data_IF_798355662542
#
_entry.id   IF_798355662542
#
_cell.length_a   1.000
_cell.length_b   1.000
_cell.length_c   1.000
_cell.angle_alpha   90.00
_cell.angle_beta   90.00
_cell.angle_gamma   90.00
#
_symmetry.space_group_name_H-M   'P 1'
#
loop_
_entity.id
_entity.type
_entity.pdbx_description
1 polymer ?
#
# COMPACT_ATOMS: atom_id res chain seq x y z
N UNK A 1 59.84 54.87 7.96
CA UNK A 1 58.87 54.29 8.30
C UNK A 1 58.26 53.23 7.41
N UNK A 2 57.68 52.52 8.18
CA UNK A 2 57.83 50.62 7.08
C UNK A 2 56.71 50.65 6.15
N UNK A 3 57.52 50.33 5.26
CA UNK A 3 57.04 49.82 3.53
C UNK A 3 56.10 48.58 3.71
N UNK A 4 54.90 48.69 3.25
CA UNK A 4 53.77 47.55 3.39
C UNK A 4 53.57 46.98 1.88
N UNK A 5 54.52 45.89 1.41
CA UNK A 5 54.02 45.40 0.05
C UNK A 5 54.25 43.44 0.12
N UNK A 6 52.78 42.95 0.67
CA UNK A 6 53.25 41.41 0.55
C UNK A 6 52.11 40.78 -0.43
N UNK A 7 52.33 41.25 -1.69
CA UNK A 7 51.62 40.01 -2.44
C UNK A 7 52.21 38.15 -1.87
N UNK A 8 51.18 37.60 -1.72
CA UNK A 8 51.75 35.86 -1.52
C UNK A 8 50.66 35.34 -3.05
N UNK A 9 51.78 35.05 -3.86
CA UNK A 9 51.44 33.81 -4.70
C UNK A 9 50.57 32.77 -4.03
N UNK A 10 49.69 32.34 -4.81
CA UNK A 10 48.64 31.68 -4.12
C UNK A 10 50.20 29.88 -4.65
N UNK A 11 49.83 29.02 -4.22
CA UNK A 11 50.54 27.37 -5.25
C UNK A 11 49.69 26.87 -5.93
N UNK A 12 49.92 26.94 -7.11
CA UNK A 12 49.75 26.57 -8.35
C UNK A 12 49.74 24.62 -7.63
N UNK A 13 48.85 23.91 -8.17
CA UNK A 13 49.12 22.35 -7.82
C UNK A 13 48.60 21.83 -6.73
N UNK A 14 47.81 22.22 -5.90
CA UNK A 14 47.10 21.42 -5.29
C UNK A 14 46.08 20.46 -5.07
N UNK A 15 45.49 21.12 -6.36
CA UNK A 15 43.73 20.45 -7.41
C UNK A 15 44.31 19.41 -8.18
N UNK A 16 45.77 19.39 -8.82
CA UNK A 16 45.80 17.76 -9.41
C UNK A 16 46.13 16.62 -8.87
N UNK A 17 46.47 16.51 -7.49
CA UNK A 17 46.48 15.25 -6.63
C UNK A 17 44.79 14.63 -5.92
N UNK A 18 43.99 15.47 -6.18
CA UNK A 18 42.87 15.30 -5.79
C UNK A 18 41.80 14.53 -6.69
N UNK A 19 42.20 14.86 -7.89
CA UNK A 19 41.86 14.16 -9.21
C UNK A 19 42.31 12.53 -9.39
N UNK A 20 43.57 12.30 -9.24
CA UNK A 20 44.08 11.02 -9.51
C UNK A 20 43.26 10.24 -7.97
N UNK A 21 43.55 10.78 -6.86
CA UNK A 21 42.29 10.45 -5.79
C UNK A 21 40.99 9.79 -6.27
N UNK A 22 40.47 10.38 -6.63
CA UNK A 22 39.07 9.94 -6.84
C UNK A 22 38.99 9.06 -8.43
N UNK A 23 39.96 8.68 -9.69
CA UNK A 23 40.31 8.17 -10.15
C UNK A 23 40.55 7.04 -10.05
N UNK A 24 41.58 6.58 -8.57
CA UNK A 24 42.32 5.52 -8.59
C UNK A 24 41.11 4.52 -7.82
N UNK A 25 40.07 4.96 -6.83
CA UNK A 25 38.59 4.41 -6.58
C UNK A 25 37.97 4.21 -7.21
N UNK A 26 37.85 4.13 -8.32
CA UNK A 26 36.92 3.67 -9.41
C UNK A 26 36.47 3.05 -9.72
N UNK A 27 37.55 2.01 -9.67
CA UNK A 27 38.09 0.50 -10.55
C UNK A 27 38.43 -0.40 -9.50
N UNK A 28 36.90 -1.02 -8.83
CA UNK A 28 36.58 -2.12 -8.53
C UNK A 28 36.04 -2.78 -9.43
N UNK A 29 36.61 -3.61 -10.06
CA UNK A 29 36.04 -4.57 -10.91
C UNK A 29 35.05 -5.59 -10.42
N UNK A 30 34.05 -5.44 -10.34
CA UNK A 30 32.92 -5.73 -10.25
C UNK A 30 33.24 -7.05 -11.20
N UNK A 31 33.52 -8.62 -10.61
CA UNK A 31 33.63 -9.31 -10.78
C UNK A 31 32.35 -10.18 -11.85
N UNK A 32 31.56 -10.20 -13.00
CA UNK A 32 30.46 -10.53 -13.36
C UNK A 32 29.98 -11.58 -12.70
N UNK A 33 30.04 -11.66 -11.37
CA UNK A 33 29.42 -12.41 -10.53
C UNK A 33 27.93 -12.79 -11.00
N UNK A 34 27.59 -14.03 -11.42
CA UNK A 34 25.88 -13.73 -12.43
C UNK A 34 26.17 -15.59 -11.53
N UNK A 35 25.27 -15.78 -10.17
CA UNK A 35 25.06 -17.10 -9.85
C UNK A 35 23.86 -17.62 -10.86
N UNK A 36 23.62 -19.05 -10.20
CA UNK A 36 22.40 -19.72 -10.70
C UNK A 36 22.01 -20.32 -9.03
N UNK A 37 20.21 -19.40 -9.00
CA UNK A 37 19.78 -18.87 -7.86
C UNK A 37 19.33 -20.44 -8.02
N UNK A 38 19.43 -20.95 -6.25
CA UNK A 38 19.36 -22.60 -6.17
C UNK A 38 18.07 -22.64 -5.00
N UNK A 39 18.06 -21.00 -4.36
CA UNK A 39 16.68 -21.45 -3.21
C UNK A 39 16.12 -19.73 -3.63
N UNK A 40 14.97 -19.25 -2.99
CA UNK A 40 14.41 -18.32 -2.87
C UNK A 40 14.15 -18.52 -1.26
N UNK A 41 14.46 -17.53 -0.51
CA UNK A 41 14.20 -17.32 1.05
C UNK A 41 13.34 -16.13 1.09
N UNK A 42 12.28 -15.89 1.95
CA UNK A 42 11.80 -14.65 2.47
C UNK A 42 11.85 -14.53 4.28
N UNK A 43 12.47 -13.35 4.08
CA UNK A 43 13.07 -13.25 6.15
C UNK A 43 11.88 -12.13 6.30
N UNK A 44 12.02 -12.05 7.96
CA UNK A 44 11.20 -11.15 8.64
C UNK A 44 9.48 -10.91 8.20
N UNK A 45 8.95 -12.16 8.42
CA UNK A 45 7.39 -12.69 8.42
C UNK A 45 7.19 -12.97 9.85
N UNK A 46 6.06 -12.43 10.37
CA UNK A 46 5.66 -12.13 11.80
C UNK A 46 4.34 -12.91 11.56
N UNK A 47 3.29 -11.82 11.15
CA UNK A 47 1.84 -12.52 10.87
C UNK A 47 1.75 -12.36 9.72
N UNK A 48 1.92 -12.28 8.47
CA UNK A 48 1.92 -12.20 7.32
C UNK A 48 2.30 -13.77 6.60
N UNK A 49 1.42 -14.12 5.93
CA UNK A 49 1.48 -15.62 5.46
C UNK A 49 2.65 -15.54 4.33
N UNK A 50 2.99 -16.42 4.28
CA UNK A 50 4.46 -16.89 3.07
C UNK A 50 3.68 -16.49 1.61
N UNK A 51 2.53 -17.36 1.72
CA UNK A 51 2.24 -17.50 0.18
C UNK A 51 1.47 -15.84 -0.18
N UNK A 52 1.35 -15.08 0.39
CA UNK A 52 1.03 -13.62 0.39
C UNK A 52 2.46 -12.70 -0.29
N UNK A 53 3.65 -13.48 0.29
CA UNK A 53 4.88 -12.69 -0.72
C UNK A 53 5.25 -13.67 -1.48
N UNK A 54 4.98 -15.11 -1.74
CA UNK A 54 5.89 -15.70 -2.87
C UNK A 54 4.54 -15.51 -4.47
N UNK A 55 3.56 -15.35 -4.29
CA UNK A 55 2.70 -14.79 -5.41
C UNK A 55 3.18 -13.30 -6.13
N UNK A 56 3.90 -12.58 -5.38
CA UNK A 56 4.67 -11.44 -5.92
C UNK A 56 5.97 -11.85 -6.11
N UNK A 57 6.49 -13.24 -6.15
CA UNK A 57 8.47 -13.57 -6.79
C UNK A 57 7.61 -14.27 -8.41
N UNK A 58 8.52 -13.58 -8.97
CA UNK A 58 8.82 -13.83 -10.60
C UNK A 58 9.36 -14.82 -11.07
N UNK A 59 10.99 -14.33 -10.60
CA UNK A 59 12.27 -14.74 -10.38
C UNK A 59 12.07 -16.33 -10.00
N UNK A 60 12.67 -17.74 -10.80
CA UNK A 60 12.47 -18.70 -10.98
C UNK A 60 13.30 -19.20 -10.17
N UNK A 61 13.31 -20.36 -9.39
CA UNK A 61 14.81 -21.23 -8.80
C UNK A 61 15.26 -22.05 -9.95
N UNK A 62 16.52 -22.72 -9.93
CA UNK A 62 17.47 -22.52 -11.17
C UNK A 62 17.74 -22.33 -12.31
N UNK A 63 17.21 -20.63 -12.15
CA UNK A 63 17.84 -20.13 -13.29
C UNK A 63 19.26 -19.05 -12.94
N UNK A 64 19.69 -18.45 -14.17
CA UNK A 64 20.68 -17.75 -13.55
C UNK A 64 20.41 -16.04 -12.72
N UNK A 65 20.79 -15.58 -11.58
CA UNK A 65 20.16 -14.31 -11.83
C UNK A 65 20.17 -13.04 -12.70
N UNK A 66 18.71 -12.41 -12.50
CA UNK A 66 18.24 -11.36 -13.17
C UNK A 66 17.85 -10.42 -12.28
N UNK A 67 18.80 -9.51 -11.89
CA UNK A 67 18.72 -8.47 -10.91
C UNK A 67 17.57 -7.81 -11.23
N UNK A 68 17.22 -7.23 -12.73
CA UNK A 68 16.07 -6.63 -12.99
C UNK A 68 14.69 -6.81 -12.71
N UNK A 69 14.73 -8.15 -12.60
CA UNK A 69 13.50 -9.27 -11.95
C UNK A 69 13.24 -9.29 -10.83
N UNK A 70 14.51 -9.68 -9.90
CA UNK A 70 14.75 -9.58 -8.25
C UNK A 70 14.36 -7.85 -7.69
N UNK A 71 14.67 -7.17 -8.38
CA UNK A 71 14.48 -5.64 -8.41
C UNK A 71 12.50 -5.55 -8.42
N UNK A 72 12.10 -6.12 -9.28
CA UNK A 72 10.45 -5.94 -9.59
C UNK A 72 10.01 -7.14 -8.74
N UNK A 73 9.96 -8.07 -8.36
CA UNK A 73 10.29 -8.81 -7.12
C UNK A 73 9.47 -7.71 -6.06
N UNK A 74 11.03 -6.99 -5.25
CA UNK A 74 10.76 -6.52 -4.22
C UNK A 74 9.95 -5.21 -4.50
N UNK A 75 9.79 -4.58 -5.51
CA UNK A 75 8.36 -3.38 -5.83
C UNK A 75 7.43 -3.99 -5.52
N UNK A 76 7.08 -5.28 -6.24
CA UNK A 76 5.54 -5.95 -5.63
C UNK A 76 5.55 -5.93 -4.43
N UNK A 77 5.99 -6.91 -4.19
CA UNK A 77 6.20 -7.10 -2.46
C UNK A 77 6.60 -5.75 -1.69
N UNK A 78 6.88 -4.65 -2.13
CA UNK A 78 6.72 -3.46 -1.40
C UNK A 78 5.41 -2.54 -1.87
N UNK A 79 5.00 -2.72 -3.14
CA UNK A 79 3.63 -2.44 -3.39
C UNK A 79 2.28 -3.07 -2.57
N UNK A 80 2.59 -3.74 -1.96
CA UNK A 80 1.41 -4.58 -1.13
C UNK A 80 0.97 -3.69 0.20
N UNK A 81 1.73 -3.08 0.45
CA UNK A 81 1.95 -1.67 1.38
C UNK A 81 1.35 -2.48 2.68
N UNK A 82 2.48 -3.53 3.26
CA UNK A 82 2.20 -4.45 4.36
C UNK A 82 3.44 -4.33 4.78
N UNK A 83 4.65 -3.75 4.44
CA UNK A 83 5.91 -3.78 4.91
C UNK A 83 6.48 -2.27 5.06
N UNK A 84 7.62 -1.64 5.79
CA UNK A 84 8.37 -0.66 6.10
C UNK A 84 9.36 -0.30 5.40
N UNK A 85 10.17 -1.33 5.01
CA UNK A 85 11.50 -1.88 4.19
C UNK A 85 10.64 -2.86 3.29
N UNK A 86 11.47 -3.25 2.40
CA UNK A 86 12.08 -4.40 1.39
C UNK A 86 13.14 -4.66 0.40
N UNK A 87 13.89 -5.13 1.20
CA UNK A 87 15.48 -5.48 0.29
C UNK A 87 15.35 -6.75 -0.01
N UNK A 88 16.47 -7.18 -0.95
CA UNK A 88 16.89 -8.17 -1.62
C UNK A 88 18.22 -8.29 -1.60
N UNK A 89 18.76 -9.59 -1.46
CA UNK A 89 20.59 -9.86 -1.45
C UNK A 89 20.70 -11.19 -2.46
N UNK A 90 21.66 -12.00 -2.37
CA UNK A 90 22.58 -12.77 -2.69
C UNK A 90 23.20 -13.40 -1.83
N UNK A 91 23.40 -14.58 -1.18
CA UNK A 91 24.17 -15.40 -0.11
C UNK A 91 24.75 -16.13 -1.32
N UNK A 92 26.36 -16.32 -1.47
CA UNK A 92 26.70 -17.13 -2.34
C UNK A 92 27.19 -18.25 -1.30
N UNK A 93 26.94 -19.01 -2.04
CA UNK A 93 27.43 -20.82 -1.72
C UNK A 93 28.76 -21.38 -2.34
N UNK A 94 29.30 -22.64 -1.52
CA UNK A 94 30.61 -22.90 -2.14
C UNK A 94 31.10 -23.17 -3.13
N UNK A 95 29.66 -23.45 -3.84
CA UNK A 95 29.56 -24.01 -5.23
C UNK A 95 29.72 -22.71 -6.04
N UNK A 96 29.74 -21.88 -6.01
CA UNK A 96 29.72 -20.49 -6.63
C UNK A 96 28.21 -20.36 -7.15
N UNK A 97 26.83 -21.23 -6.72
CA UNK A 97 25.86 -20.65 -6.77
C UNK A 97 25.36 -19.85 -5.70
N UNK A 98 24.31 -19.44 -5.78
CA UNK A 98 23.37 -18.12 -4.31
C UNK A 98 22.23 -18.62 -4.41
N UNK A 99 21.93 -18.22 -2.91
CA UNK A 99 20.39 -18.13 -2.58
C UNK A 99 19.96 -16.40 -2.78
N UNK A 100 19.13 -16.81 -3.14
CA UNK A 100 17.85 -15.39 -3.60
C UNK A 100 17.39 -14.88 -1.80
N UNK A 101 17.84 -13.52 -1.43
CA UNK A 101 16.68 -13.93 -0.47
C UNK A 101 15.69 -12.18 0.05
N UNK A 102 14.71 -12.49 0.12
CA UNK A 102 14.01 -10.92 0.63
C UNK A 102 13.76 -10.92 1.62
N UNK A 103 14.47 -9.70 2.22
CA UNK A 103 14.38 -9.37 3.20
C UNK A 103 13.51 -8.32 3.67
N UNK A 104 12.32 -8.18 4.78
CA UNK A 104 11.65 -7.16 4.64
C UNK A 104 11.06 -6.87 6.21
N UNK A 105 10.13 -5.71 7.04
CA UNK A 105 9.64 -5.51 8.08
C UNK A 105 8.56 -4.99 8.14
N UNK A 106 7.41 -6.00 8.71
CA UNK A 106 6.27 -5.43 8.98
C UNK A 106 5.73 -4.39 8.96
N UNK A 107 4.85 -4.14 8.80
CA UNK A 107 4.13 -2.67 8.55
C UNK A 107 3.20 -2.98 10.07
N UNK A 108 3.00 -1.95 10.34
CA UNK A 108 1.52 -2.04 11.85
C UNK A 108 0.32 -1.96 10.95
N UNK A 109 -0.20 -3.46 11.02
CA UNK A 109 -1.30 -3.78 10.33
C UNK A 109 -2.73 -3.42 10.74
N UNK A 110 -2.80 -2.62 12.28
CA UNK A 110 -3.83 -2.40 13.12
C UNK A 110 -3.47 -0.72 13.12
N UNK A 111 -4.70 0.11 12.60
CA UNK A 111 -5.05 1.29 12.25
C UNK A 111 -5.78 1.43 13.74
N UNK A 112 -4.49 2.64 15.25
CA UNK A 112 -5.18 3.00 16.21
C UNK A 112 -6.91 3.61 15.93
N UNK A 113 -7.92 3.73 16.61
CA UNK A 113 -9.44 3.82 16.34
C UNK A 113 -9.12 5.46 15.86
N UNK A 114 -9.25 6.18 14.81
CA UNK A 114 -9.41 7.32 14.39
C UNK A 114 -10.65 8.36 14.75
N UNK A 115 -10.74 9.08 15.48
CA UNK A 115 -11.97 10.05 15.90
C UNK A 115 -11.98 11.35 15.06
N UNK A 116 -12.50 11.78 14.46
CA UNK A 116 -12.52 13.63 14.10
C UNK A 116 -13.90 13.73 13.52
N UNK A 117 -14.13 15.17 13.56
CA UNK A 117 -15.30 16.08 13.31
C UNK A 117 -15.26 16.20 11.61
N UNK A 118 -16.51 15.53 11.20
CA UNK A 118 -16.72 16.59 9.61
C UNK A 118 -17.85 17.29 9.59
N UNK A 119 -18.21 18.39 8.76
CA UNK A 119 -19.25 18.90 8.61
C UNK A 119 -19.71 18.98 7.13
N UNK A 120 -20.93 18.36 6.73
CA UNK A 120 -21.73 18.69 5.30
C UNK A 120 -22.92 19.51 5.60
N UNK A 121 -23.23 20.36 4.34
CA UNK A 121 -24.06 21.23 4.37
C UNK A 121 -25.46 20.76 4.46
N UNK A 122 -25.68 19.58 3.97
CA UNK A 122 -27.77 18.73 4.03
C UNK A 122 -27.33 18.43 5.62
N UNK A 123 -26.43 18.17 6.20
CA UNK A 123 -26.71 16.98 7.56
C UNK A 123 -25.95 17.62 8.55
N UNK A 124 -25.24 18.71 8.66
CA UNK A 124 -24.57 19.27 9.70
C UNK A 124 -23.08 18.68 10.00
N UNK A 125 -22.84 18.93 11.54
CA UNK A 125 -21.75 18.34 12.33
C UNK A 125 -22.00 16.95 12.60
N UNK A 126 -21.03 16.40 12.44
CA UNK A 126 -20.61 14.57 12.84
C UNK A 126 -19.68 14.35 13.35
N UNK A 127 -19.10 13.40 14.20
CA UNK A 127 -18.45 12.99 14.47
C UNK A 127 -18.24 11.69 14.36
N UNK A 128 -17.00 11.44 13.75
CA UNK A 128 -16.97 10.44 12.98
C UNK A 128 -16.01 9.30 13.85
N UNK A 129 -15.94 7.80 14.27
CA UNK A 129 -14.77 7.15 14.25
C UNK A 129 -14.64 6.36 12.97
N UNK A 130 -13.11 5.75 12.97
CA UNK A 130 -12.55 5.03 11.93
C UNK A 130 -11.99 4.05 12.55
N UNK A 131 -12.01 2.44 12.40
CA UNK A 131 -11.25 1.14 12.55
C UNK A 131 -11.01 0.90 11.50
N UNK A 132 -9.43 0.30 11.30
CA UNK A 132 -8.96 -0.40 10.18
C UNK A 132 -7.98 -1.28 10.33
N UNK A 133 -8.64 -2.39 10.28
CA UNK A 133 -7.43 -3.78 9.97
C UNK A 133 -7.10 -3.76 8.42
N UNK A 134 -5.82 -3.83 8.45
CA UNK A 134 -5.20 -4.66 7.08
C UNK A 134 -4.33 -5.80 7.41
N UNK A 135 -4.27 -6.28 6.80
CA UNK A 135 -3.31 -7.42 6.65
C UNK A 135 -4.26 -8.96 7.56
N UNK A 136 -5.79 -8.60 7.08
CA UNK A 136 -6.32 -9.38 8.50
C UNK A 136 -5.99 -10.97 8.26
N UNK A 137 -5.82 -11.54 9.69
CA UNK A 137 -5.21 -13.50 9.30
C UNK A 137 -3.93 -13.09 8.69
N UNK A 138 -3.13 -12.73 8.02
CA UNK A 138 -2.31 -12.61 7.58
C UNK A 138 -2.04 -12.39 5.94
N UNK A 139 -3.17 -12.02 5.24
CA UNK A 139 -3.72 -12.77 4.09
C UNK A 139 -3.85 -11.67 3.31
N UNK A 140 -3.06 -10.35 3.55
CA UNK A 140 -3.11 -8.74 2.57
C UNK A 140 -5.01 -8.70 2.25
N UNK A 141 -5.87 -9.47 3.54
CA UNK A 141 -6.73 -8.30 3.36
C UNK A 141 -7.28 -7.22 4.32
N UNK A 142 -8.23 -6.66 4.11
CA UNK A 142 -8.66 -5.14 4.64
C UNK A 142 -9.92 -5.32 5.16
N UNK A 143 -10.42 -5.22 6.31
CA UNK A 143 -11.52 -4.95 7.28
C UNK A 143 -11.47 -3.45 7.40
N UNK A 144 -12.13 -2.59 7.32
CA UNK A 144 -12.62 -0.99 7.81
C UNK A 144 -14.57 -1.58 8.20
N UNK A 145 -14.29 -0.50 8.99
CA UNK A 145 -15.49 -0.28 10.16
C UNK A 145 -15.60 1.36 10.06
N UNK A 146 -16.50 1.92 9.88
CA UNK A 146 -16.86 3.62 10.02
C UNK A 146 -18.09 3.77 10.69
N UNK A 147 -17.75 4.51 11.50
CA UNK A 147 -19.41 5.00 12.27
C UNK A 147 -19.46 6.81 12.06
N UNK A 148 -20.41 7.07 12.11
CA UNK A 148 -20.72 8.29 12.37
C UNK A 148 -21.68 8.66 13.15
N UNK A 149 -21.87 9.89 13.87
CA UNK A 149 -23.06 10.22 15.11
C UNK A 149 -23.35 11.94 14.76
N UNK A 150 -24.46 12.50 14.94
CA UNK A 150 -24.72 14.05 14.69
C UNK A 150 -25.86 14.02 13.80
N UNK A 151 -24.95 15.00 12.74
CA UNK A 151 -25.73 15.51 11.52
C UNK A 151 -26.12 14.18 11.00
N UNK A 152 -25.35 13.08 10.42
CA UNK A 152 -25.84 11.84 10.15
C UNK A 152 -25.43 10.77 11.36
N UNK A 153 -26.30 9.57 11.31
CA UNK A 153 -25.97 8.66 11.93
C UNK A 153 -25.85 7.61 10.82
N UNK A 154 -24.43 7.33 10.76
CA UNK A 154 -23.99 6.26 9.57
C UNK A 154 -22.95 4.73 10.52
N UNK A 155 -23.54 3.62 9.48
CA UNK A 155 -22.38 2.68 10.05
C UNK A 155 -22.39 2.12 8.61
N UNK A 156 -20.75 2.04 8.49
CA UNK A 156 -20.44 1.54 6.81
C UNK A 156 -19.21 -0.12 7.43
N UNK A 157 -19.24 -0.91 6.63
CA UNK A 157 -18.57 -1.69 6.57
C UNK A 157 -17.80 -1.96 5.36
N UNK A 158 -16.57 -1.78 5.48
CA UNK A 158 -15.84 -2.53 4.21
C UNK A 158 -15.13 -3.53 4.18
N UNK A 159 -15.02 -4.71 3.33
CA UNK A 159 -14.26 -5.90 3.05
C UNK A 159 -13.73 -5.61 1.87
N UNK A 160 -12.28 -5.85 1.89
CA UNK A 160 -11.34 -6.18 0.47
C UNK A 160 -10.35 -6.80 0.72
N UNK A 161 -10.34 -8.73 -0.25
CA UNK A 161 -9.42 -9.04 -0.37
C UNK A 161 -8.82 -9.13 -1.72
N UNK A 162 -7.82 -8.67 -1.89
CA UNK A 162 -7.05 -8.29 -3.22
C UNK A 162 -6.69 -9.22 -4.39
N UNK A 163 -6.81 -10.70 -3.82
CA UNK A 163 -6.44 -11.90 -4.30
C UNK A 163 -6.87 -12.83 -3.50
N UNK A 164 -8.69 -13.33 -3.83
CA UNK A 164 -9.05 -14.04 -3.23
C UNK A 164 -8.92 -15.89 -4.13
N UNK A 165 -8.72 -15.81 -5.35
CA UNK A 165 -8.20 -16.90 -6.10
C UNK A 165 -7.76 -16.38 -7.17
N UNK A 166 -7.07 -17.85 -7.73
CA UNK A 166 -6.24 -17.93 -9.37
C UNK A 166 -5.39 -16.96 -9.66
N UNK A 167 -5.63 -16.13 -11.16
CA UNK A 167 -4.73 -15.20 -11.19
C UNK A 167 -5.21 -13.67 -10.66
N UNK A 168 -4.89 -13.18 -9.61
CA UNK A 168 -5.20 -11.56 -8.97
C UNK A 168 -6.57 -11.54 -9.23
N UNK A 169 -7.71 -11.90 -9.08
CA UNK A 169 -9.16 -12.03 -8.61
C UNK A 169 -9.24 -11.44 -7.37
N UNK A 170 -9.94 -10.54 -7.19
CA UNK A 170 -10.30 -9.34 -6.09
C UNK A 170 -11.44 -9.71 -5.95
N UNK A 171 -12.17 -9.98 -4.43
CA UNK A 171 -13.49 -9.52 -4.11
C UNK A 171 -13.41 -8.19 -2.80
N UNK A 172 -14.55 -7.65 -3.00
CA UNK A 172 -14.57 -6.41 -2.00
C UNK A 172 -16.21 -6.01 -1.77
N UNK A 173 -16.89 -6.10 -0.71
CA UNK A 173 -18.29 -5.58 0.09
C UNK A 173 -18.10 -4.25 0.67
N UNK A 174 -18.91 -3.75 0.32
CA UNK A 174 -19.60 -2.33 0.79
C UNK A 174 -20.76 -2.99 1.49
N UNK A 175 -20.97 -2.34 2.55
CA UNK A 175 -22.48 -2.48 3.61
C UNK A 175 -22.32 -0.93 4.38
N UNK A 176 -23.52 0.03 3.87
CA UNK A 176 -23.87 1.29 4.69
C UNK A 176 -25.42 1.04 5.01
N UNK A 177 -25.54 1.49 6.49
CA UNK A 177 -26.46 1.81 7.07
C UNK A 177 -26.04 3.83 7.17
N UNK A 178 -27.36 4.05 6.70
CA UNK A 178 -26.85 5.92 6.87
C UNK A 178 -28.67 6.55 7.15
N UNK A 179 -28.41 7.24 8.05
CA UNK A 179 -29.70 8.23 8.40
C UNK A 179 -29.80 9.49 8.60
N UNK A 180 -30.13 10.35 8.39
CA UNK A 180 -30.25 11.62 8.58
C UNK A 180 -31.45 12.72 8.42
N UNK A 181 -31.38 13.78 9.13
CA UNK A 181 -32.35 15.07 8.66
C UNK A 181 -31.70 15.93 7.71
N UNK A 182 -32.62 16.16 6.68
CA UNK A 182 -31.91 17.31 5.96
C UNK A 182 -32.36 19.09 6.61
N UNK A 183 -31.08 19.66 6.68
CA UNK A 183 -31.53 21.14 7.11
C UNK A 183 -32.05 21.79 6.48
N UNK A 184 -32.21 21.99 5.18
CA UNK A 184 -33.21 22.61 4.73
C UNK A 184 -34.43 22.49 4.06
N UNK A 185 -34.67 20.75 3.98
CA UNK A 185 -35.89 20.70 3.46
C UNK A 185 -36.59 19.54 4.71
N UNK A 186 -37.36 19.70 4.95
CA UNK A 186 -38.85 19.32 5.93
C UNK A 186 -38.62 17.57 5.23
N UNK A 187 -37.48 16.86 5.63
CA UNK A 187 -37.29 15.45 5.62
C UNK A 187 -35.94 14.88 5.77
N UNK A 188 -36.54 13.74 6.68
CA UNK A 188 -35.50 12.44 7.08
C UNK A 188 -35.08 11.39 6.26
N UNK A 189 -34.01 10.82 5.88
CA UNK A 189 -33.72 10.06 4.85
C UNK A 189 -32.74 9.11 5.57
N UNK A 190 -33.02 7.78 5.17
CA UNK A 190 -32.97 6.68 5.14
C UNK A 190 -32.16 5.92 4.41
N UNK A 191 -30.90 5.33 4.43
CA UNK A 191 -30.09 4.65 3.23
C UNK A 191 -29.65 3.37 3.37
N UNK A 192 -30.06 2.58 3.01
CA UNK A 192 -29.21 1.24 3.28
C UNK A 192 -28.39 0.81 2.09
N UNK A 193 -27.42 0.30 1.44
CA UNK A 193 -26.60 0.07 0.51
C UNK A 193 -25.39 -1.40 0.77
N UNK A 194 -25.83 -2.07 -0.15
CA UNK A 194 -24.77 -3.02 -0.20
C UNK A 194 -24.13 -3.36 -1.58
N UNK A 195 -22.66 -3.26 -1.68
CA UNK A 195 -22.21 -3.27 -2.79
C UNK A 195 -21.13 -4.17 -2.90
N UNK A 196 -21.04 -5.63 -3.94
CA UNK A 196 -20.41 -6.43 -3.95
C UNK A 196 -19.54 -6.02 -5.13
N UNK A 197 -18.21 -6.36 -5.34
CA UNK A 197 -17.42 -6.09 -6.09
C UNK A 197 -16.29 -7.28 -5.94
N UNK A 198 -16.18 -7.65 -8.10
CA UNK A 198 -15.30 -8.89 -7.73
C UNK A 198 -14.75 -8.02 -9.29
N UNK A 199 -13.38 -8.42 -9.11
CA UNK A 199 -12.18 -7.31 -10.28
C UNK A 199 -11.04 -8.31 -10.74
N UNK A 200 -10.86 -8.51 -11.48
CA UNK A 200 -9.72 -9.02 -12.90
C UNK A 200 -8.46 -8.85 -13.14
N UNK A 201 -7.40 -8.92 -12.95
CA UNK A 201 -5.97 -8.28 -13.26
C UNK A 201 -5.82 -9.29 -14.75
N UNK A 202 -5.58 -8.90 -15.37
CA UNK A 202 -5.22 -9.45 -16.62
C UNK A 202 -3.60 -9.02 -16.97
N UNK A 203 -2.52 -9.89 -16.63
CA UNK A 203 -1.15 -9.34 -16.37
C UNK A 203 -1.16 -8.38 -15.64
N UNK A 204 -0.49 -6.94 -15.39
CA UNK A 204 0.10 -5.68 -14.70
C UNK A 204 -0.87 -4.88 -15.22
N UNK A 205 -1.44 -4.96 -16.68
CA UNK A 205 -1.96 -3.58 -16.99
C UNK A 205 -3.19 -3.35 -17.01
N UNK A 206 -4.03 -4.42 -17.20
CA UNK A 206 -5.67 -4.25 -17.68
C UNK A 206 -6.27 -4.63 -16.17
N UNK A 207 -7.31 -4.67 -15.84
CA UNK A 207 -8.31 -4.42 -15.05
C UNK A 207 -9.50 -4.85 -15.31
N UNK A 208 -10.38 -5.87 -15.02
CA UNK A 208 -12.02 -5.27 -15.67
C UNK A 208 -12.42 -5.56 -13.90
N UNK A 209 -13.50 -4.88 -13.76
CA UNK A 209 -14.54 -5.34 -12.41
C UNK A 209 -15.61 -4.81 -12.59
N UNK A 210 -16.21 -5.86 -12.31
CA UNK A 210 -18.01 -6.44 -11.74
C UNK A 210 -18.33 -5.65 -10.56
N UNK A 211 -19.43 -4.59 -10.25
CA UNK A 211 -19.55 -4.11 -9.26
C UNK A 211 -20.97 -4.16 -8.76
N UNK A 212 -21.93 -5.21 -8.45
CA UNK A 212 -23.64 -4.94 -8.60
C UNK A 212 -23.66 -3.70 -7.33
N UNK A 213 -24.81 -3.00 -7.42
CA UNK A 213 -25.12 -2.81 -5.61
C UNK A 213 -26.64 -2.49 -5.50
N UNK A 214 -27.11 -2.66 -4.33
CA UNK A 214 -28.08 -2.40 -4.21
C UNK A 214 -28.27 -1.70 -3.18
N UNK A 215 -29.32 -0.21 -3.57
CA UNK A 215 -29.66 0.69 -2.35
C UNK A 215 -30.70 0.84 -2.38
N UNK A 216 -31.33 0.79 -0.77
CA UNK A 216 -32.72 1.52 -0.83
C UNK A 216 -32.63 2.88 0.03
N UNK A 217 -33.61 3.65 -0.52
CA UNK A 217 -33.77 4.74 0.31
C UNK A 217 -35.35 4.89 0.56
N UNK A 218 -35.42 5.67 1.70
CA UNK A 218 -36.90 6.09 2.30
C UNK A 218 -36.73 7.57 2.26
N UNK A 219 -37.86 7.99 2.04
CA UNK A 219 -38.06 9.37 2.36
C UNK A 219 -39.21 9.63 3.24
N UNK A 220 -39.30 10.37 4.37
CA UNK A 220 -40.07 10.83 5.72
C UNK A 220 -40.29 11.96 5.95
N UNK A 221 -41.27 12.51 5.78
CA UNK A 221 -41.29 13.81 6.12
C UNK A 221 -42.41 13.99 7.42
N UNK A 222 -42.47 15.48 7.97
CA UNK A 222 -43.62 15.66 8.90
C UNK A 222 -45.07 15.54 8.48
N UNK A 223 -45.28 16.65 7.50
CA UNK A 223 -46.66 16.44 6.52
C UNK A 223 -46.81 15.02 5.59
N UNK A 224 -47.82 14.48 6.40
CA UNK A 224 -48.48 12.88 5.61
C UNK A 224 -49.86 13.10 5.49
N UNK A 225 -50.20 13.96 4.56
CA UNK A 225 -51.47 14.47 3.73
C UNK A 225 -51.34 13.65 2.47
N UNK A 226 -51.52 12.45 2.59
CA UNK A 226 -52.34 11.75 1.69
C UNK A 226 -53.51 11.18 2.26
N UNK A 227 -54.03 11.69 2.67
CA UNK A 227 -55.82 11.31 3.33
C UNK A 227 -56.24 11.30 1.48
N UNK A 228 -55.89 10.22 0.85
CA UNK A 228 -57.59 10.51 -0.33
C UNK A 228 -58.75 9.83 0.50
N UNK A 229 -59.57 10.81 0.87
CA UNK A 229 -61.29 10.42 1.28
C UNK A 229 -61.86 9.92 -0.04
#
# INVERSE_FOLDING_TARGET
MKTRNDYTERPAMTGLFLLFYFIFNGCVFSANYKPKITNIDVIGLDKTLQYVVDREIHHSVDVYIDSSIAALDRNRIFNLGLFEDVAWRLVPLENGDAILQYIMDESINKTPPLLFPSYDEEKGWSLNALLMVKNLQGRNQTLEVFAGFGGQQKIQLLFSDPWLFGDHVSLSTYLERNSYDHLFLDRSINISSLKISIGKWYGEKIKLRFSPALIKKSFTNSINTLNYN
#
